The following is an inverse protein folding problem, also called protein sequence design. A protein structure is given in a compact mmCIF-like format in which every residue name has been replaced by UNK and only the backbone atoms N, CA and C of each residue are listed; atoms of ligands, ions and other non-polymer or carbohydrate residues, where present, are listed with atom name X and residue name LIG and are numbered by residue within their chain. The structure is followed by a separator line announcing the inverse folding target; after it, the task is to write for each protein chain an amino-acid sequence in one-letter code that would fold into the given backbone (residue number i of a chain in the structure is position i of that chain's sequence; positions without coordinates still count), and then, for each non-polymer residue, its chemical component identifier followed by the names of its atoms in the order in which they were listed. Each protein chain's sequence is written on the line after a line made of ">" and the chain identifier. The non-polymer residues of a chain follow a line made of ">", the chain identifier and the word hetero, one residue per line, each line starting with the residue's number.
data_IF_362000395021
#
_entry.id   IF_362000395021
#
_cell.length_a   1.000
_cell.length_b   1.000
_cell.length_c   1.000
_cell.angle_alpha   90.00
_cell.angle_beta   90.00
_cell.angle_gamma   90.00
#
_symmetry.space_group_name_H-M   'P 1'
#
loop_
_entity.id
_entity.type
_entity.pdbx_description
1 polymer ?
#
# COMPACT_ATOMS: atom_id res chain seq x y z
N UNK A 1 -22.02 13.99 16.81
CA UNK A 1 -21.51 13.58 16.26
C UNK A 1 -21.04 12.25 15.84
N UNK A 2 -21.28 12.32 14.57
CA UNK A 2 -21.10 10.68 14.09
C UNK A 2 -19.16 10.38 13.76
N UNK A 3 -19.13 9.60 15.15
CA UNK A 3 -17.89 9.17 15.39
C UNK A 3 -18.27 7.88 14.18
N UNK A 4 -17.72 7.95 13.33
CA UNK A 4 -17.72 7.10 11.80
C UNK A 4 -16.81 6.21 12.73
N UNK A 5 -16.81 4.89 13.13
CA UNK A 5 -15.82 3.78 13.70
C UNK A 5 -15.55 3.03 12.15
N UNK A 6 -14.35 4.14 11.47
CA UNK A 6 -13.93 3.65 10.14
C UNK A 6 -13.65 2.03 10.62
N UNK A 7 -14.15 1.35 9.48
CA UNK A 7 -13.24 -0.34 9.96
C UNK A 7 -12.00 -0.16 9.98
N UNK A 8 -11.27 -1.14 10.72
CA UNK A 8 -9.73 -0.84 10.58
C UNK A 8 -9.36 -2.02 9.69
N UNK A 9 -8.60 -1.61 8.85
CA UNK A 9 -8.49 -2.15 7.64
C UNK A 9 -6.99 -3.40 8.00
N UNK A 10 -7.17 -4.65 8.10
CA UNK A 10 -6.00 -4.86 8.75
C UNK A 10 -6.39 -6.45 7.52
N UNK A 11 -7.18 -6.32 6.59
CA UNK A 11 -6.88 -7.36 5.20
C UNK A 11 -5.34 -7.11 4.54
N UNK A 12 -4.60 -7.74 5.10
CA UNK A 12 -2.93 -7.80 4.17
C UNK A 12 -3.54 -7.65 2.92
N UNK A 13 -3.55 -8.92 2.35
CA UNK A 13 -4.36 -8.71 0.75
C UNK A 13 -4.49 -7.55 0.16
N UNK A 14 -6.07 -7.07 1.10
CA UNK A 14 -6.21 -5.82 0.88
C UNK A 14 -5.59 -4.65 0.73
N UNK A 15 -4.85 -4.30 1.47
CA UNK A 15 -3.76 -3.11 2.17
C UNK A 15 -2.79 -3.53 0.92
N UNK A 16 -2.32 -4.39 0.49
CA UNK A 16 -1.11 -4.89 -0.24
C UNK A 16 -1.48 -4.03 -1.61
N UNK A 17 -2.48 -4.44 -2.13
CA UNK A 17 -3.46 -4.32 -3.37
C UNK A 17 -3.50 -2.53 -3.26
N UNK A 18 -4.09 -2.31 -2.54
CA UNK A 18 -4.19 -0.48 -2.31
C UNK A 18 -2.99 0.60 -2.33
N UNK A 19 -1.75 -0.37 -1.50
CA UNK A 19 -0.42 0.21 -1.90
C UNK A 19 0.25 -0.17 -3.04
N UNK A 20 0.06 -0.97 -3.88
CA UNK A 20 0.55 -1.82 -5.23
C UNK A 20 -0.06 -0.31 -6.05
N UNK A 21 -1.42 0.16 -5.89
CA UNK A 21 -1.80 0.85 -6.43
C UNK A 21 -1.68 2.20 -6.71
N UNK A 22 -1.76 2.71 -5.71
CA UNK A 22 -1.03 3.99 -4.95
C UNK A 22 0.84 3.71 -5.59
N UNK A 23 1.44 3.44 -5.46
CA UNK A 23 2.98 3.23 -5.46
C UNK A 23 2.77 3.22 -7.05
N UNK A 24 1.65 2.70 -7.80
CA UNK A 24 1.93 2.79 -9.36
C UNK A 24 1.08 4.15 -9.83
N UNK A 25 0.52 4.65 -9.16
CA UNK A 25 0.29 6.26 -9.28
C UNK A 25 1.46 7.25 -9.13
N UNK A 26 2.66 6.48 -8.48
CA UNK A 26 3.52 7.70 -8.54
C UNK A 26 3.67 8.55 -7.41
N UNK A 27 2.80 7.68 -5.77
CA UNK A 27 2.36 8.43 -4.54
C UNK A 27 3.83 7.92 -3.68
N UNK A 28 4.60 8.93 -2.99
CA UNK A 28 5.48 8.13 -2.77
C UNK A 28 4.73 7.41 -0.72
N UNK A 29 5.80 6.92 -0.22
CA UNK A 29 5.50 5.86 1.18
C UNK A 29 4.92 6.84 1.65
N UNK A 30 5.43 7.90 2.32
CA UNK A 30 4.96 9.30 3.23
C UNK A 30 3.17 9.73 2.93
N UNK A 31 3.00 9.96 1.77
CA UNK A 31 1.89 10.23 1.60
C UNK A 31 0.92 9.21 1.56
N UNK A 32 1.01 8.06 1.58
CA UNK A 32 0.59 6.69 0.85
C UNK A 32 0.19 6.19 2.97
N UNK A 33 1.33 6.29 3.81
CA UNK A 33 1.09 6.24 4.98
C UNK A 33 0.16 6.94 5.83
N UNK A 34 0.42 8.39 5.40
CA UNK A 34 -0.60 9.27 5.92
C UNK A 34 -2.14 9.27 5.54
N UNK A 35 -2.21 8.73 4.05
CA UNK A 35 -3.52 8.51 3.84
C UNK A 35 -4.55 7.82 4.48
N UNK A 36 -3.53 6.05 4.71
CA UNK A 36 -4.43 5.14 5.55
C UNK A 36 -4.43 5.91 6.52
N UNK A 37 -3.51 6.27 7.68
CA UNK A 37 -3.18 6.58 8.83
C UNK A 37 -4.76 6.99 9.41
N UNK A 38 -5.20 8.42 8.36
CA UNK A 38 -6.45 9.23 8.36
C UNK A 38 -7.58 8.75 8.07
N UNK A 39 -7.54 7.68 6.82
CA UNK A 39 -8.82 7.58 6.42
C UNK A 39 -9.14 5.89 6.53
N UNK A 40 -8.19 5.39 6.75
CA UNK A 40 -8.19 4.44 7.34
C UNK A 40 -7.14 3.61 8.48
N UNK A 41 -7.79 3.40 9.68
CA UNK A 41 -6.87 3.06 10.29
C UNK A 41 -5.94 1.56 10.19
N UNK A 42 -4.87 1.29 10.40
CA UNK A 42 -4.09 0.54 10.41
C UNK A 42 -3.07 -0.22 10.69
N UNK A 43 -2.62 -1.02 11.21
CA UNK A 43 -1.39 -1.39 11.96
C UNK A 43 0.08 -0.59 11.00
N UNK A 44 0.33 -0.13 11.99
CA UNK A 44 2.47 -0.10 10.87
C UNK A 44 2.89 -0.87 10.72
N UNK A 45 2.87 -2.09 11.35
CA UNK A 45 3.99 -3.23 11.36
C UNK A 45 3.22 -3.51 9.96
N UNK A 46 2.26 -3.90 9.96
CA UNK A 46 1.45 -4.47 8.66
C UNK A 46 1.54 -3.87 7.73
N UNK A 47 1.50 -2.57 7.77
CA UNK A 47 1.83 -1.32 6.33
C UNK A 47 3.44 -1.47 6.05
N UNK A 48 4.51 -1.42 6.56
CA UNK A 48 5.48 -1.57 6.71
C UNK A 48 6.04 -3.54 6.04
N UNK A 49 5.19 -4.43 5.96
CA UNK A 49 5.31 -5.46 5.60
C UNK A 49 5.04 -5.46 4.35
N UNK A 50 3.46 -4.64 4.02
CA UNK A 50 3.14 -4.99 2.68
C UNK A 50 3.86 -3.88 1.80
N UNK A 51 4.49 -2.58 2.45
CA UNK A 51 4.99 -1.58 1.61
C UNK A 51 6.09 -2.54 1.07
N UNK A 52 7.28 -3.21 1.81
CA UNK A 52 8.28 -3.96 0.98
C UNK A 52 7.46 -5.11 0.13
N UNK A 53 6.61 -5.86 0.59
CA UNK A 53 6.09 -6.64 -0.87
C UNK A 53 5.99 -6.12 -2.02
N UNK A 54 4.76 -4.62 -1.64
CA UNK A 54 4.59 -3.84 -2.71
C UNK A 54 5.48 -3.33 -3.73
N UNK A 55 6.66 -2.95 -3.00
CA UNK A 55 8.20 -2.53 -3.79
C UNK A 55 8.55 -3.72 -4.76
N UNK A 56 8.75 -5.08 -3.60
CA UNK A 56 9.91 -6.25 -4.56
C UNK A 56 9.09 -6.66 -5.40
N UNK A 57 7.23 -6.48 -5.47
CA UNK A 57 6.43 -6.66 -6.51
C UNK A 57 6.34 -5.83 -7.50
N UNK A 58 6.90 -4.60 -7.45
CA UNK A 58 6.83 -3.93 -8.88
C UNK A 58 8.54 -3.83 -9.43
N UNK A 59 9.10 -3.97 -8.66
CA UNK A 59 10.48 -3.93 -9.12
C UNK A 59 10.83 -5.38 -9.91
N UNK A 60 9.97 -6.29 -9.30
CA UNK A 60 10.01 -7.69 -10.13
C UNK A 60 9.55 -7.57 -11.56
N UNK A 61 8.47 -6.75 -11.72
CA UNK A 61 7.69 -6.78 -13.19
C UNK A 61 7.91 -5.55 -13.78
N UNK A 62 8.90 -5.09 -13.51
CA UNK A 62 9.81 -4.11 -14.12
C UNK A 62 10.95 -4.65 -14.63
N UNK A 63 11.49 -5.58 -13.96
CA UNK A 63 12.67 -6.36 -14.47
C UNK A 63 12.27 -7.19 -15.31
N UNK A 64 11.20 -8.03 -15.70
CA UNK A 64 10.20 -8.91 -16.65
C UNK A 64 10.38 -7.90 -17.75
N UNK A 65 9.46 -6.99 -17.62
CA UNK A 65 9.33 -6.14 -18.76
C UNK A 65 10.56 -5.45 -19.66
N UNK A 66 11.88 -5.06 -18.70
CA UNK A 66 12.91 -4.70 -19.73
C UNK A 66 13.64 -6.03 -20.20
N UNK A 67 13.23 -6.88 -19.81
CA UNK A 67 13.82 -8.52 -20.62
C UNK A 67 13.84 -8.67 -22.05
N UNK A 68 12.28 -8.39 -22.03
CA UNK A 68 11.28 -8.40 -23.47
C UNK A 68 11.52 -7.57 -24.67
N UNK A 69 12.07 -6.18 -24.35
CA UNK A 69 12.16 -5.61 -25.18
C UNK A 69 13.87 -5.67 -26.15
#
# INVERSE_FOLDING_TARGET
>A
MFERDLPRMDDEVMLLQAIEALLREGFDRRTIENALVRYAPIDLDLFADCLVKALASINRRNAISATAA
#
